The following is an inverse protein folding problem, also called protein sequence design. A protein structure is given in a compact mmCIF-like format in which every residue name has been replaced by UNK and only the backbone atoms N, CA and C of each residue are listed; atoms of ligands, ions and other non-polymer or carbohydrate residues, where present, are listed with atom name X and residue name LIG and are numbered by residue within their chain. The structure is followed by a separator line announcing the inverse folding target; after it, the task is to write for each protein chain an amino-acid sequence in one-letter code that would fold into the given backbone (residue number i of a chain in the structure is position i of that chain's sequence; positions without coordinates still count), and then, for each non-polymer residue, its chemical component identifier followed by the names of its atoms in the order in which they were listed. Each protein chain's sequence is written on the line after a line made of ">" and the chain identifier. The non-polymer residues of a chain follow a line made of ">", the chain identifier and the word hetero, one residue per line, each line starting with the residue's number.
data_IF_196528364682
#
_entry.id   IF_196528364682
#
_cell.length_a   1.000
_cell.length_b   1.000
_cell.length_c   1.000
_cell.angle_alpha   90.00
_cell.angle_beta   90.00
_cell.angle_gamma   90.00
#
_symmetry.space_group_name_H-M   'P 1'
#
loop_
_entity.id
_entity.type
_entity.pdbx_description
1 polymer ?
#
# COMPACT_ATOMS: atom_id res chain seq x y z
N UNK A 1 -3.63 -22.36 17.37
CA UNK A 1 -3.01 -21.02 16.31
C UNK A 1 -4.55 -20.42 16.51
N UNK A 2 -4.63 -19.42 17.10
CA UNK A 2 -5.05 -18.48 17.65
C UNK A 2 -5.48 -17.16 16.11
N UNK A 3 -6.48 -16.79 15.58
CA UNK A 3 -6.47 -16.04 14.20
C UNK A 3 -6.49 -14.52 14.52
N UNK A 4 -5.40 -14.00 13.98
CA UNK A 4 -6.02 -12.24 14.56
C UNK A 4 -7.12 -12.04 13.21
N UNK A 5 -8.24 -11.40 13.64
CA UNK A 5 -9.06 -10.56 12.42
C UNK A 5 -8.02 -9.03 12.48
N UNK A 6 -8.49 -8.74 10.78
CA UNK A 6 -7.75 -7.52 10.39
C UNK A 6 -8.58 -6.05 10.72
N UNK A 7 -8.28 -5.15 11.34
CA UNK A 7 -8.62 -4.11 10.66
C UNK A 7 -7.69 -2.95 10.43
N UNK A 8 -7.83 -1.86 9.12
CA UNK A 8 -6.94 -1.15 8.60
C UNK A 8 -7.25 -0.06 8.70
N UNK A 9 -6.45 0.66 9.24
CA UNK A 9 -6.80 2.23 10.06
C UNK A 9 -5.51 3.27 9.87
N UNK A 10 -6.76 4.30 9.91
CA UNK A 10 -6.09 5.86 10.36
C UNK A 10 -6.58 6.35 10.84
N UNK A 11 -6.50 7.43 12.23
CA UNK A 11 -7.70 8.11 13.49
C UNK A 11 -7.28 9.60 13.46
N UNK A 12 -8.18 10.46 14.05
CA UNK A 12 -7.91 11.65 13.67
C UNK A 12 -7.43 12.62 14.98
N UNK A 13 -6.68 13.15 14.98
CA UNK A 13 -6.75 14.46 16.01
C UNK A 13 -5.39 15.61 15.30
N UNK A 14 -5.40 17.00 16.28
CA UNK A 14 -5.76 18.19 15.01
C UNK A 14 -4.41 19.00 15.57
N UNK A 15 -3.54 19.62 14.93
CA UNK A 15 -2.54 21.01 14.56
C UNK A 15 -1.22 21.04 15.64
N UNK A 16 -0.45 21.88 15.29
CA UNK A 16 0.08 22.79 14.12
C UNK A 16 1.55 23.11 13.84
N UNK A 17 1.74 23.32 12.54
CA UNK A 17 2.82 24.59 12.06
C UNK A 17 4.23 24.19 12.83
N UNK A 18 5.09 24.11 11.56
CA UNK A 18 5.65 25.12 10.89
C UNK A 18 7.10 24.92 9.22
N UNK A 19 6.96 26.19 8.81
CA UNK A 19 7.16 26.61 7.39
C UNK A 19 8.42 26.07 7.17
N UNK A 20 8.32 26.30 6.09
CA UNK A 20 9.56 26.84 4.86
C UNK A 20 10.84 26.36 5.09
N UNK A 21 11.47 25.62 3.78
CA UNK A 21 12.68 25.88 3.27
C UNK A 21 13.22 25.30 2.05
N UNK A 22 13.60 25.69 0.94
CA UNK A 22 13.92 25.50 -0.03
C UNK A 22 13.91 24.19 -0.96
N UNK A 23 13.55 24.47 -2.39
CA UNK A 23 13.45 24.74 -4.04
C UNK A 23 15.26 23.90 -4.05
N UNK A 24 14.89 23.38 -4.98
CA UNK A 24 15.94 22.92 -6.16
C UNK A 24 16.66 21.45 -5.47
N UNK A 25 16.01 20.66 -5.84
CA UNK A 25 16.98 19.20 -6.64
C UNK A 25 16.10 18.22 -7.51
N UNK A 26 15.52 18.16 -8.57
CA UNK A 26 14.65 17.47 -9.02
C UNK A 26 15.13 16.58 -10.12
N UNK A 27 16.33 16.50 -10.20
CA UNK A 27 16.61 15.58 -11.50
C UNK A 27 17.49 14.37 -10.82
N UNK A 28 16.92 13.01 -11.08
CA UNK A 28 18.20 11.81 -11.15
C UNK A 28 17.75 11.42 -10.09
N UNK A 29 16.57 10.32 -9.20
CA UNK A 29 16.03 9.54 -8.64
C UNK A 29 14.66 8.82 -8.77
N UNK A 30 13.65 9.49 -9.39
CA UNK A 30 12.63 8.78 -9.80
C UNK A 30 12.31 7.00 -9.81
N UNK A 31 13.62 6.81 -10.85
CA UNK A 31 13.73 5.44 -11.46
C UNK A 31 14.39 4.69 -10.39
N UNK A 32 14.78 4.79 -9.65
CA UNK A 32 15.16 3.94 -8.22
C UNK A 32 14.20 3.47 -7.40
N UNK A 33 13.19 4.23 -7.15
CA UNK A 33 12.37 4.07 -5.99
C UNK A 33 11.11 2.98 -7.07
N UNK A 34 10.68 3.26 -8.17
CA UNK A 34 9.91 2.24 -8.96
C UNK A 34 10.45 1.58 -9.49
N UNK A 35 12.42 0.96 -9.67
CA UNK A 35 12.65 -0.24 -9.99
C UNK A 35 13.06 -0.88 -8.86
N UNK A 36 12.58 -0.83 -7.46
CA UNK A 36 12.94 -1.48 -6.29
C UNK A 36 11.58 -2.64 -5.93
N UNK A 37 10.47 -2.66 -6.24
CA UNK A 37 9.23 -2.26 -6.18
C UNK A 37 8.62 -2.73 -7.31
N UNK A 38 8.97 -2.37 -8.15
CA UNK A 38 8.07 -3.21 -9.21
C UNK A 38 8.84 -5.01 -10.12
N UNK A 39 7.96 -5.51 -9.51
CA UNK A 39 8.31 -6.90 -9.49
C UNK A 39 8.19 -7.71 -11.28
N UNK A 40 7.07 -7.19 -12.16
CA UNK A 40 7.21 -7.77 -13.43
C UNK A 40 8.06 -7.01 -14.21
N UNK A 41 9.47 -7.12 -14.65
CA UNK A 41 10.78 -6.63 -15.14
C UNK A 41 9.79 -6.23 -16.61
N UNK A 42 8.76 -6.83 -17.12
CA UNK A 42 8.49 -6.64 -18.65
C UNK A 42 7.67 -5.63 -18.81
N UNK A 43 7.10 -4.37 -17.84
CA UNK A 43 6.79 -3.63 -17.74
C UNK A 43 7.70 -1.87 -17.27
N UNK A 44 9.04 -2.42 -17.36
CA UNK A 44 9.91 -1.77 -16.90
C UNK A 44 11.12 -1.42 -18.01
N UNK A 45 10.75 -1.98 -19.01
CA UNK A 45 11.53 -1.70 -20.40
C UNK A 45 11.38 -0.26 -20.79
N UNK A 46 11.68 0.71 -21.51
CA UNK A 46 12.31 1.96 -22.15
C UNK A 46 11.34 2.47 -22.79
N UNK A 47 10.19 1.04 -23.66
CA UNK A 47 9.09 1.64 -24.49
C UNK A 47 7.92 1.50 -23.29
N UNK A 48 7.90 1.23 -22.62
CA UNK A 48 6.71 1.22 -21.44
C UNK A 48 6.48 2.91 -21.06
N UNK A 49 4.50 2.97 -20.66
CA UNK A 49 4.22 4.26 -20.57
C UNK A 49 5.17 4.57 -19.12
N UNK A 50 5.78 5.48 -18.76
CA UNK A 50 6.02 5.95 -17.22
C UNK A 50 5.00 7.22 -16.60
N UNK A 51 5.43 7.37 -15.53
CA UNK A 51 4.63 8.37 -14.63
C UNK A 51 5.38 9.67 -15.04
N UNK A 52 4.45 11.05 -14.88
CA UNK A 52 4.99 12.03 -14.85
C UNK A 52 6.07 12.17 -13.72
N UNK A 53 5.55 12.01 -12.30
CA UNK A 53 6.07 11.60 -11.37
C UNK A 53 5.65 10.39 -10.21
N UNK A 54 6.59 10.38 -9.04
CA UNK A 54 5.81 9.50 -7.97
C UNK A 54 5.17 10.13 -6.64
N UNK A 55 4.36 9.95 -6.11
CA UNK A 55 4.66 10.66 -4.88
C UNK A 55 4.15 9.73 -3.38
N UNK A 56 5.20 9.75 -2.93
CA UNK A 56 4.87 8.94 -1.58
C UNK A 56 4.80 9.41 -0.43
N UNK A 57 3.35 9.32 -0.14
CA UNK A 57 2.48 9.80 1.37
C UNK A 57 2.86 9.60 2.53
N UNK A 58 3.23 10.06 3.39
CA UNK A 58 3.57 9.64 4.87
C UNK A 58 2.69 9.76 5.60
N UNK A 59 1.55 10.03 5.34
CA UNK A 59 0.17 10.44 6.30
C UNK A 59 -0.67 10.09 5.87
N UNK A 60 -2.36 9.82 5.75
CA UNK A 60 -2.89 9.74 5.03
C UNK A 60 -3.66 11.25 4.59
N UNK A 61 -3.94 11.77 5.45
CA UNK A 61 -3.97 13.59 4.83
C UNK A 61 -3.19 13.90 3.69
N UNK A 62 -1.92 13.25 3.54
CA UNK A 62 -0.95 13.63 2.02
C UNK A 62 -2.23 12.70 0.74
N UNK A 63 -2.68 11.33 1.56
CA UNK A 63 -3.27 10.29 0.18
C UNK A 63 -4.76 11.16 -0.24
N UNK A 64 -5.30 12.12 0.87
CA UNK A 64 -6.47 12.97 0.32
C UNK A 64 -6.06 14.06 -0.11
N UNK A 65 -5.38 14.71 -0.30
CA UNK A 65 -4.76 15.58 -0.78
C UNK A 65 -4.05 15.62 -2.60
N UNK A 66 -3.48 14.15 -2.22
CA UNK A 66 -3.30 13.98 -3.66
C UNK A 66 -4.23 13.61 -4.67
N UNK A 67 -5.21 12.68 -3.91
CA UNK A 67 -6.61 12.28 -4.63
C UNK A 67 -7.45 13.99 -5.07
N UNK A 68 -7.66 14.67 -4.73
CA UNK A 68 -7.92 15.76 -4.35
C UNK A 68 -7.21 16.93 -5.80
N UNK A 69 -5.75 16.55 -5.32
CA UNK A 69 -5.38 17.49 -6.66
C UNK A 69 -5.13 16.66 -7.72
N UNK A 70 -4.45 15.54 -8.01
CA UNK A 70 -4.96 14.64 -9.12
C UNK A 70 -6.47 15.25 -9.95
N UNK A 71 -7.71 15.02 -9.26
CA UNK A 71 -8.54 15.11 -9.68
C UNK A 71 -9.01 16.42 -10.35
N UNK A 72 -8.44 17.38 -9.39
CA UNK A 72 -8.44 18.97 -9.95
C UNK A 72 -7.51 19.24 -11.02
N UNK A 73 -6.77 18.59 -11.50
CA UNK A 73 -5.44 18.49 -12.37
C UNK A 73 -5.75 17.95 -13.43
N UNK A 74 -6.69 16.66 -13.34
CA UNK A 74 -6.95 16.11 -14.65
C UNK A 74 -5.61 14.66 -15.02
N UNK A 75 -4.92 14.51 -13.38
CA UNK A 75 -3.82 13.37 -13.90
C UNK A 75 -4.15 12.13 -13.54
N UNK A 76 -4.37 11.08 -14.26
CA UNK A 76 -4.84 10.09 -13.77
C UNK A 76 -4.17 9.14 -12.93
N UNK A 77 -4.16 8.53 -11.52
CA UNK A 77 -3.74 8.09 -10.46
C UNK A 77 -3.44 6.44 -10.44
N UNK A 78 -2.12 5.98 -10.49
CA UNK A 78 -2.17 4.13 -10.31
C UNK A 78 -1.45 4.32 -8.45
N UNK A 79 -2.15 3.41 -8.18
CA UNK A 79 -1.74 3.15 -6.56
C UNK A 79 -0.78 1.76 -6.68
N UNK A 80 0.44 2.39 -5.95
CA UNK A 80 1.38 1.44 -5.76
C UNK A 80 1.49 1.01 -4.38
N UNK A 81 1.54 -0.31 -3.79
CA UNK A 81 1.53 -0.90 -2.83
C UNK A 81 2.80 -1.77 -2.80
N UNK A 82 2.62 -3.09 -2.84
CA UNK A 82 3.98 -4.04 -2.85
C UNK A 82 4.68 -4.78 -4.57
N UNK A 83 4.05 -3.81 -5.28
CA UNK A 83 4.13 -3.86 -6.94
C UNK A 83 3.75 -5.55 -7.90
N UNK A 84 3.47 -6.20 -6.85
CA UNK A 84 3.04 -7.63 -7.09
C UNK A 84 1.74 -7.61 -8.83
N UNK A 85 1.06 -6.31 -9.34
CA UNK A 85 0.69 -6.34 -10.43
C UNK A 85 1.46 -7.35 -11.73
N UNK A 86 0.19 -8.29 -11.99
CA UNK A 86 0.84 -9.20 -13.11
C UNK A 86 1.06 -8.60 -14.35
N UNK A 87 0.50 -7.59 -14.65
CA UNK A 87 0.55 -6.69 -15.74
C UNK A 87 1.02 -5.12 -15.64
N UNK A 88 1.38 -5.00 -14.44
CA UNK A 88 1.85 -3.81 -14.10
C UNK A 88 1.49 -2.34 -14.15
N UNK A 89 -0.20 -2.71 -13.61
CA UNK A 89 -1.37 -1.57 -13.77
C UNK A 89 -1.37 -0.73 -12.55
N UNK A 90 -0.18 -1.09 -11.37
CA UNK A 90 0.04 -0.04 -10.26
C UNK A 90 1.38 0.82 -10.68
N UNK A 91 2.04 0.83 -12.00
CA UNK A 91 2.70 1.61 -11.84
C UNK A 91 3.20 1.63 -13.62
N UNK A 92 2.31 1.25 -14.36
CA UNK A 92 2.41 1.76 -15.92
C UNK A 92 0.46 2.03 -16.19
N UNK A 93 0.60 2.80 -17.27
CA UNK A 93 -0.69 3.52 -18.16
C UNK A 93 -0.61 3.47 -19.57
N UNK A 94 -1.14 2.41 -19.84
CA UNK A 94 -1.35 2.72 -21.32
C UNK A 94 -2.98 3.53 -22.21
N UNK A 95 -3.92 3.10 -20.99
CA UNK A 95 -5.41 3.67 -21.74
C UNK A 95 -5.39 5.58 -21.10
N UNK A 96 -4.41 6.36 -20.26
CA UNK A 96 -4.96 7.54 -19.56
C UNK A 96 -3.04 7.83 -19.62
N UNK A 97 -3.20 9.43 -20.29
CA UNK A 97 -1.66 9.75 -19.92
C UNK A 97 -2.18 11.52 -19.68
N UNK A 98 -1.36 12.30 -19.11
CA UNK A 98 -0.52 12.02 -18.01
C UNK A 98 -1.17 10.78 -16.86
N UNK A 99 0.09 10.26 -16.20
CA UNK A 99 -0.48 10.03 -15.02
C UNK A 99 0.76 9.87 -14.01
N UNK A 100 -0.26 9.80 -13.03
CA UNK A 100 1.10 9.72 -11.62
C UNK A 100 0.91 8.05 -10.92
N UNK A 101 2.27 7.89 -9.79
CA UNK A 101 2.18 6.87 -9.44
C UNK A 101 1.84 7.47 -7.80
N UNK A 102 1.17 6.73 -6.99
CA UNK A 102 0.80 7.33 -5.77
C UNK A 102 1.95 5.65 -5.13
N UNK A 103 2.48 5.84 -4.27
CA UNK A 103 3.51 4.94 -3.71
C UNK A 103 3.32 4.85 -2.21
N UNK A 104 2.42 3.76 -2.16
CA UNK A 104 2.30 3.59 -0.14
C UNK A 104 3.52 3.11 0.48
N UNK A 105 4.52 3.19 -0.44
CA UNK A 105 5.82 2.19 0.74
C UNK A 105 5.55 2.91 2.30
N UNK A 106 5.55 4.04 2.44
CA UNK A 106 5.76 4.82 3.54
C UNK A 106 4.68 4.35 4.84
N UNK A 107 3.50 4.17 3.77
CA UNK A 107 2.33 3.86 4.83
C UNK A 107 2.17 2.60 5.31
N UNK A 108 3.60 1.95 6.02
CA UNK A 108 2.92 0.68 6.51
C UNK A 108 3.38 0.18 7.81
N UNK A 109 2.92 0.80 8.82
CA UNK A 109 2.67 0.61 10.18
C UNK A 109 1.86 -0.52 10.32
N UNK A 110 2.36 -1.31 11.13
CA UNK A 110 1.50 -2.40 11.89
C UNK A 110 1.65 -2.74 13.56
N UNK A 111 0.26 -2.33 13.95
CA UNK A 111 -0.28 -2.53 15.43
C UNK A 111 -0.69 -3.89 15.85
N UNK A 112 -0.19 -4.60 16.41
CA UNK A 112 -0.87 -5.86 16.79
C UNK A 112 -1.48 -5.69 18.61
N UNK A 113 -2.53 -5.97 18.36
CA UNK A 113 -3.57 -6.19 19.94
C UNK A 113 -4.01 -7.36 20.13
N UNK A 114 -2.84 -8.42 20.93
CA UNK A 114 -3.68 -9.62 20.82
C UNK A 114 -4.43 -9.67 22.11
N UNK A 115 -4.95 -9.12 22.71
CA UNK A 115 -5.90 -8.97 23.40
C UNK A 115 -7.31 -8.89 23.13
N UNK A 116 -7.07 -8.23 21.98
CA UNK A 116 -8.82 -7.98 20.98
C UNK A 116 -8.63 -8.75 19.83
N UNK A 117 -7.57 -9.86 20.01
CA UNK A 117 -7.02 -10.51 18.58
C UNK A 117 -7.52 -9.94 16.87
N UNK A 118 -6.74 -8.66 17.16
CA UNK A 118 -6.54 -8.04 16.34
C UNK A 118 -5.51 -7.36 15.59
N UNK A 119 -5.19 -6.62 14.12
CA UNK A 119 -4.00 -5.92 13.91
C UNK A 119 -4.80 -4.84 13.42
N UNK A 120 -4.18 -3.83 13.43
CA UNK A 120 -4.21 -2.82 12.18
C UNK A 120 -3.21 -2.54 11.41
N UNK A 121 -3.31 -2.55 10.26
CA UNK A 121 -1.89 -2.31 9.13
C UNK A 121 -2.34 -1.84 7.92
N UNK A 122 -1.23 -0.81 7.60
CA UNK A 122 -1.12 0.26 6.58
C UNK A 122 -0.94 -0.65 5.14
N UNK A 123 -1.72 -0.18 3.93
CA UNK A 123 -1.55 -0.76 3.26
C UNK A 123 -0.39 -0.74 1.99
N UNK A 124 0.51 -0.09 2.85
CA UNK A 124 2.28 -0.05 2.04
C UNK A 124 2.63 -1.16 2.56
N UNK A 125 2.53 -1.71 3.75
CA UNK A 125 3.02 -3.14 4.65
C UNK A 125 2.93 -4.09 3.32
N UNK A 126 4.36 -4.92 3.69
CA UNK A 126 4.29 -6.60 3.17
C UNK A 126 3.87 -7.40 3.92
N UNK A 127 3.28 -8.63 3.48
CA UNK A 127 2.93 -9.53 4.04
C UNK A 127 3.68 -10.50 5.42
N UNK A 128 5.04 -10.48 4.74
CA UNK A 128 5.95 -10.89 5.00
C UNK A 128 6.52 -10.01 6.80
N UNK A 129 6.47 -8.49 6.70
CA UNK A 129 6.22 -7.85 7.53
C UNK A 129 4.96 -8.08 8.66
N UNK A 130 3.92 -7.91 8.14
CA UNK A 130 2.73 -8.30 8.94
C UNK A 130 2.97 -9.99 9.65
N UNK A 131 3.51 -10.83 8.80
CA UNK A 131 3.45 -11.87 9.51
C UNK A 131 4.69 -12.58 10.51
N UNK A 132 5.69 -11.27 10.28
CA UNK A 132 6.72 -11.00 11.63
C UNK A 132 6.38 -10.50 12.92
N UNK A 133 5.28 -9.29 12.18
CA UNK A 133 5.09 -8.31 13.68
C UNK A 133 3.75 -9.22 14.31
N UNK A 134 3.50 -9.87 13.70
CA UNK A 134 2.01 -10.76 14.65
C UNK A 134 3.56 -11.46 15.69
N UNK A 135 4.15 -12.29 14.92
CA UNK A 135 5.03 -13.39 15.68
C UNK A 135 5.82 -13.36 16.83
N UNK A 136 6.08 -12.18 16.63
CA UNK A 136 6.77 -11.42 17.67
C UNK A 136 6.21 -10.97 18.92
N UNK A 137 5.02 -10.66 18.92
CA UNK A 137 3.77 -10.31 19.77
C UNK A 137 3.44 -12.27 20.32
N UNK A 138 2.94 -12.92 19.66
CA UNK A 138 3.41 -13.89 19.92
C UNK A 138 2.88 -15.38 18.87
N UNK A 139 3.42 -16.65 19.12
CA UNK A 139 3.84 -17.56 18.54
C UNK A 139 2.86 -18.20 18.37
N UNK A 140 1.94 -18.19 18.57
CA UNK A 140 0.11 -19.44 18.49
C UNK A 140 -0.44 -18.33 17.98
N UNK A 141 -0.15 -17.16 17.42
CA UNK A 141 -1.52 -16.14 16.65
C UNK A 141 -0.41 -16.06 14.99
N UNK A 142 -1.69 -16.19 13.91
CA UNK A 142 -0.94 -15.33 12.66
C UNK A 142 -1.70 -15.04 11.94
N UNK A 143 -1.68 -14.82 10.93
CA UNK A 143 -2.44 -14.18 9.94
C UNK A 143 -2.97 -14.63 8.86
N UNK A 144 -3.91 -14.55 7.62
CA UNK A 144 -4.05 -15.83 6.39
C UNK A 144 -4.03 -14.45 5.53
N UNK A 145 -3.15 -14.53 4.28
CA UNK A 145 -2.33 -14.21 3.05
C UNK A 145 -1.95 -15.13 2.43
N UNK A 146 -1.24 -14.41 1.41
CA UNK A 146 -0.13 -14.55 0.49
C UNK A 146 1.04 -15.67 1.28
N UNK A 147 1.40 -16.87 0.42
CA UNK A 147 2.88 -17.44 0.18
C UNK A 147 4.25 -16.44 0.68
N UNK A 148 3.98 -15.40 -0.77
CA UNK A 148 4.94 -14.38 -1.04
C UNK A 148 4.83 -13.41 -0.23
N UNK A 149 6.26 -13.27 0.62
CA UNK A 149 6.48 -12.24 1.67
C UNK A 149 6.62 -10.91 1.16
N UNK A 150 6.66 -10.91 -0.07
CA UNK A 150 6.95 -9.58 -0.39
C UNK A 150 5.75 -8.73 -1.03
N UNK A 151 4.77 -9.58 -1.20
CA UNK A 151 3.21 -9.10 -1.49
C UNK A 151 2.35 -7.62 -0.54
N UNK A 152 2.97 -7.10 -0.95
CA UNK A 152 1.78 -5.48 -0.69
C UNK A 152 0.36 -5.83 -0.23
N UNK A 153 0.09 -5.88 1.05
CA UNK A 153 -1.13 -5.68 1.95
C UNK A 153 -2.24 -4.88 1.22
N UNK A 154 -2.00 -3.67 0.62
CA UNK A 154 -2.68 -2.93 -0.16
C UNK A 154 -3.53 -3.54 -1.62
N UNK A 155 -2.77 -3.92 -1.90
CA UNK A 155 -3.44 -4.67 -3.33
C UNK A 155 -3.90 -5.97 -3.01
N UNK A 156 -3.04 -6.96 -2.26
CA UNK A 156 -3.33 -8.76 -2.01
C UNK A 156 -4.85 -8.68 -1.34
N UNK A 157 -5.02 -8.08 -0.08
CA UNK A 157 -6.20 -8.24 0.49
C UNK A 157 -7.34 -7.67 -0.58
N UNK A 158 -7.32 -6.90 -1.25
CA UNK A 158 -8.43 -6.10 -1.80
C UNK A 158 -8.88 -7.14 -3.12
N UNK A 159 -7.56 -7.63 -3.63
CA UNK A 159 -7.89 -8.86 -4.26
C UNK A 159 -8.16 -10.54 -3.75
N UNK A 160 -8.18 -10.33 -2.62
CA UNK A 160 -8.57 -11.69 -1.50
C UNK A 160 -8.24 -12.27 -0.59
N UNK A 161 -6.54 -12.28 -1.28
CA UNK A 161 -5.36 -12.86 -0.62
C UNK A 161 -5.70 -14.59 -0.06
N UNK A 162 -5.52 -15.41 -1.40
CA UNK A 162 -5.66 -16.59 -0.49
C UNK A 162 -3.84 -17.15 -0.15
N UNK A 163 -3.75 -18.18 0.65
CA UNK A 163 -2.82 -18.97 1.61
C UNK A 163 -3.42 -20.10 1.40
N UNK A 164 -1.70 -20.89 2.24
CA UNK A 164 -1.73 -22.40 2.59
C UNK A 164 -3.22 -22.46 3.92
N UNK A 165 -3.23 -21.49 4.72
CA UNK A 165 -4.58 -21.90 5.43
C UNK A 165 -5.45 -21.54 5.06
N UNK A 166 -6.33 -21.22 3.88
CA UNK A 166 -7.54 -20.70 3.40
C UNK A 166 -8.46 -21.74 3.67
N UNK A 167 -8.21 -23.30 3.41
CA UNK A 167 -9.06 -24.55 3.50
C UNK A 167 -9.36 -24.06 4.89
N UNK A 168 -8.94 -24.14 6.08
CA UNK A 168 -9.21 -23.97 7.20
C UNK A 168 -10.35 -22.67 7.54
N UNK A 169 -9.88 -21.81 7.08
CA UNK A 169 -9.90 -20.37 7.40
C UNK A 169 -10.47 -18.92 6.61
N UNK A 170 -10.59 -19.74 5.30
CA UNK A 170 -11.00 -18.47 3.95
C UNK A 170 -10.05 -17.84 3.41
N UNK A 171 -10.33 -16.82 2.86
CA UNK A 171 -9.40 -15.78 2.30
C UNK A 171 -8.73 -14.69 3.76
N UNK A 172 -7.80 -14.11 3.13
CA UNK A 172 -7.36 -13.06 3.88
C UNK A 172 -8.41 -11.89 3.96
N UNK A 173 -9.01 -11.91 2.78
CA UNK A 173 -10.07 -10.45 3.10
C UNK A 173 -11.20 -10.94 3.88
N UNK A 174 -11.48 -12.15 4.03
CA UNK A 174 -12.50 -12.93 4.82
C UNK A 174 -12.39 -12.60 6.09
N UNK A 175 -11.52 -12.32 6.51
CA UNK A 175 -10.71 -11.93 8.20
C UNK A 175 -10.20 -10.62 8.24
N UNK A 176 -10.95 -9.66 7.91
CA UNK A 176 -10.87 -8.10 7.54
C UNK A 176 -12.45 -7.88 8.51
N UNK A 177 -11.91 -6.87 9.53
CA UNK A 177 -13.25 -6.52 10.10
C UNK A 177 -13.06 -4.81 9.77
N UNK A 178 -12.69 -4.22 9.13
CA UNK A 178 -12.77 -2.75 9.00
C UNK A 178 -11.59 -2.37 8.08
N UNK A 179 -11.95 -1.00 7.76
CA UNK A 179 -11.14 -0.54 6.20
C UNK A 179 -10.76 0.63 6.09
N UNK A 180 -10.09 1.46 5.99
CA UNK A 180 -10.56 2.75 5.80
C UNK A 180 -9.70 3.15 4.62
N UNK A 181 -10.85 4.21 3.61
CA UNK A 181 -10.06 4.22 2.26
C UNK A 181 -10.66 5.75 1.90
N UNK A 182 -9.88 6.42 1.05
CA UNK A 182 -10.29 7.53 0.56
C UNK A 182 -10.99 7.74 -1.00
N UNK A 183 -12.04 8.62 -0.61
CA UNK A 183 -12.62 8.23 -2.05
C UNK A 183 -12.62 9.18 -2.54
N UNK A 184 -13.14 9.35 -3.61
CA UNK A 184 -12.91 10.35 -4.97
C UNK A 184 -13.02 11.53 -4.34
N UNK A 185 -13.46 12.19 -3.42
CA UNK A 185 -13.36 13.59 -2.96
C UNK A 185 -12.49 13.79 -1.75
N UNK A 186 -11.71 13.01 -1.43
CA UNK A 186 -10.46 12.89 -0.65
C UNK A 186 -11.03 12.28 0.61
#
# INVERSE_FOLDING_TARGET
>A
MEMKEVKVEETMESQEDKKKKKRNMAHNNEGSILESSAQNLRYLVHSASKPEFIFTPLTDSHVQVAVTCSKKLGVHMRVHSGGHDYEGLSYVSEVESPFMILDLSKLHSIDVDIKDNSVWIQAGATIGEVYYRIYEKSSVHGFLAGLCISLGVGGHITGGAYGSMMRKYGLGVDNVLDAKIVDASG
#
